data_IF_482315755542
#
_entry.id   IF_482315755542
#
_cell.length_a   1.000
_cell.length_b   1.000
_cell.length_c   1.000
_cell.angle_alpha   90.00
_cell.angle_beta   90.00
_cell.angle_gamma   90.00
#
_symmetry.space_group_name_H-M   'P 1'
#
loop_
_entity.id
_entity.type
_entity.pdbx_description
1 polymer ?
#
# COMPACT_ATOMS: atom_id res chain seq x y z
N UNK A 1 45.99 -20.96 -8.62
CA UNK A 1 45.83 -22.06 -9.41
C UNK A 1 47.37 -22.57 -8.86
N UNK A 2 48.82 -22.03 -8.87
CA UNK A 2 49.99 -22.83 -7.89
C UNK A 2 49.91 -22.63 -6.29
N UNK A 3 49.24 -22.06 -5.96
CA UNK A 3 49.19 -21.57 -4.70
C UNK A 3 48.23 -23.41 -3.82
N UNK A 4 47.02 -23.10 -4.42
CA UNK A 4 46.28 -23.98 -4.45
C UNK A 4 46.49 -25.53 -4.94
N UNK A 5 47.83 -25.96 -5.50
CA UNK A 5 48.16 -26.85 -6.25
C UNK A 5 47.15 -27.38 -6.76
N UNK A 6 46.15 -26.17 -8.02
CA UNK A 6 44.88 -26.55 -8.74
C UNK A 6 45.54 -26.65 -10.59
N UNK A 7 45.68 -27.96 -10.86
CA UNK A 7 46.25 -27.92 -12.18
C UNK A 7 45.32 -28.36 -13.09
N UNK A 8 43.56 -28.42 -12.79
CA UNK A 8 42.60 -28.39 -13.66
C UNK A 8 42.82 -27.37 -14.19
N UNK A 9 41.99 -27.53 -15.57
CA UNK A 9 41.19 -26.56 -16.27
C UNK A 9 40.32 -25.24 -15.60
N UNK A 10 39.89 -24.31 -15.58
CA UNK A 10 38.56 -23.58 -15.20
C UNK A 10 37.56 -24.51 -15.10
N UNK A 11 36.35 -24.18 -14.36
CA UNK A 11 34.96 -24.80 -13.85
C UNK A 11 34.99 -26.60 -13.97
N UNK A 12 36.76 -27.56 -13.86
CA UNK A 12 36.49 -28.33 -13.77
C UNK A 12 35.86 -28.70 -12.25
N UNK A 13 35.02 -29.87 -11.83
CA UNK A 13 34.51 -30.47 -10.76
C UNK A 13 35.52 -31.66 -10.43
N UNK A 14 36.17 -31.67 -9.96
CA UNK A 14 36.80 -33.26 -8.97
C UNK A 14 35.73 -34.59 -9.22
N UNK A 15 35.77 -35.33 -9.37
CA UNK A 15 34.56 -36.59 -8.89
C UNK A 15 34.82 -37.27 -8.03
N UNK A 16 35.54 -36.68 -6.75
CA UNK A 16 35.25 -36.54 -5.73
C UNK A 16 34.22 -35.90 -4.93
N UNK A 17 34.51 -34.39 -5.51
CA UNK A 17 33.03 -33.43 -4.91
C UNK A 17 32.11 -34.00 -6.33
N UNK A 18 31.68 -34.26 -7.22
CA UNK A 18 30.71 -34.81 -7.68
C UNK A 18 30.04 -36.26 -6.95
N UNK A 19 31.22 -37.08 -6.23
CA UNK A 19 30.46 -38.12 -5.31
C UNK A 19 29.93 -37.69 -4.73
N UNK A 20 30.48 -36.81 -3.42
CA UNK A 20 29.99 -35.60 -2.60
C UNK A 20 28.60 -35.18 -2.63
N UNK A 21 28.50 -34.65 -3.71
CA UNK A 21 27.30 -34.26 -3.77
C UNK A 21 26.54 -35.10 -4.60
N UNK A 22 26.36 -36.09 -5.16
CA UNK A 22 25.83 -37.22 -5.91
C UNK A 22 25.07 -37.49 -4.64
N UNK A 23 25.59 -38.15 -3.33
CA UNK A 23 24.85 -38.51 -2.18
C UNK A 23 23.80 -37.42 -1.42
N UNK A 24 23.96 -36.21 -1.53
CA UNK A 24 22.79 -34.81 -1.11
C UNK A 24 21.89 -34.92 -2.14
N UNK A 25 22.10 -35.25 -3.36
CA UNK A 25 21.29 -35.63 -4.74
C UNK A 25 20.35 -37.02 -4.26
N UNK A 26 20.68 -37.81 -3.84
CA UNK A 26 20.14 -38.89 -3.91
C UNK A 26 19.45 -38.99 -2.39
N UNK A 27 19.70 -38.08 -1.40
CA UNK A 27 18.77 -37.58 -0.24
C UNK A 27 17.82 -36.54 -0.33
N UNK A 28 18.08 -36.07 -1.39
CA UNK A 28 16.81 -35.22 -1.77
C UNK A 28 15.67 -35.72 -2.54
N UNK A 29 16.09 -36.10 -3.37
CA UNK A 29 15.02 -37.11 -4.47
C UNK A 29 14.29 -38.18 -3.19
N UNK A 30 15.15 -38.87 -2.32
CA UNK A 30 14.31 -39.64 -1.35
C UNK A 30 13.26 -38.62 -0.20
N UNK A 31 13.80 -37.76 -0.15
CA UNK A 31 12.52 -36.75 1.16
C UNK A 31 11.52 -36.27 0.25
N UNK A 32 11.89 -36.14 -1.17
CA UNK A 32 10.63 -35.62 -1.81
C UNK A 32 9.67 -36.31 -2.20
N UNK A 33 10.01 -37.94 -2.53
CA UNK A 33 9.46 -39.31 -2.51
C UNK A 33 8.46 -39.01 -1.43
N UNK A 34 9.25 -39.24 -0.03
CA UNK A 34 9.13 -39.35 1.14
C UNK A 34 7.43 -38.34 1.48
N UNK A 35 7.83 -36.93 1.17
CA UNK A 35 7.32 -36.01 1.13
C UNK A 35 5.79 -36.19 0.55
N UNK A 36 5.69 -36.47 -0.65
CA UNK A 36 4.75 -36.60 -1.81
C UNK A 36 3.75 -37.98 -1.67
N UNK A 37 4.51 -39.02 -0.97
CA UNK A 37 4.04 -39.89 -0.34
C UNK A 37 2.76 -39.77 0.54
N UNK A 38 3.69 -38.80 1.48
CA UNK A 38 2.54 -38.33 3.20
C UNK A 38 1.91 -37.41 2.82
N UNK A 39 1.67 -36.63 1.23
CA UNK A 39 0.91 -35.79 0.78
C UNK A 39 -0.69 -36.27 0.50
N UNK A 40 -0.26 -37.40 -0.93
CA UNK A 40 -1.38 -37.60 -0.88
C UNK A 40 -1.79 -39.04 -0.19
N UNK A 41 -1.47 -39.77 1.28
CA UNK A 41 -2.21 -40.13 2.43
C UNK A 41 -3.12 -38.93 3.07
N UNK A 42 -2.57 -37.64 3.10
CA UNK A 42 -3.19 -36.70 3.72
C UNK A 42 -4.28 -36.04 3.23
N UNK A 43 -4.17 -36.31 1.36
CA UNK A 43 -5.29 -35.57 0.66
C UNK A 43 -5.90 -36.87 0.90
N UNK A 44 -5.93 -38.11 0.76
CA UNK A 44 -7.03 -38.91 1.01
C UNK A 44 -7.88 -39.22 2.42
N UNK A 45 -7.25 -38.86 3.63
CA UNK A 45 -7.52 -38.66 4.97
C UNK A 45 -8.24 -37.99 5.16
N UNK A 46 -7.91 -36.31 4.76
CA UNK A 46 -8.42 -35.19 5.09
C UNK A 46 -8.51 -34.23 4.08
N UNK A 47 -9.08 -34.21 3.06
CA UNK A 47 -9.39 -33.89 1.66
C UNK A 47 -10.06 -32.53 1.74
N UNK A 48 -10.49 -31.46 2.86
CA UNK A 48 -10.88 -30.70 3.32
C UNK A 48 -9.65 -29.93 3.78
N UNK A 49 -8.69 -30.00 4.40
CA UNK A 49 -7.86 -29.45 5.09
C UNK A 49 -6.57 -29.91 4.19
N UNK A 50 -6.41 -30.94 3.33
CA UNK A 50 -5.42 -30.51 1.95
C UNK A 50 -5.38 -29.40 0.91
N UNK A 51 -7.01 -29.38 0.90
CA UNK A 51 -7.18 -28.38 -0.03
C UNK A 51 -6.91 -26.74 0.35
N UNK A 52 -7.25 -26.57 1.94
CA UNK A 52 -6.33 -25.57 2.85
C UNK A 52 -4.88 -25.14 2.74
N UNK A 53 -4.49 -26.53 2.78
CA UNK A 53 -3.25 -26.37 2.54
C UNK A 53 -2.71 -26.12 1.05
N UNK A 54 -3.19 -26.60 -0.01
CA UNK A 54 -2.83 -26.12 -1.32
C UNK A 54 -3.06 -25.11 -1.55
N UNK A 55 -4.32 -24.19 -1.74
CA UNK A 55 -4.80 -22.82 -1.06
C UNK A 55 -3.25 -22.15 -0.16
N UNK A 56 -2.97 -22.35 0.69
CA UNK A 56 -1.95 -21.75 1.64
C UNK A 56 -0.95 -21.57 0.64
N UNK A 57 -0.47 -22.73 0.15
CA UNK A 57 1.11 -22.87 -0.61
C UNK A 57 0.77 -21.96 -1.99
N UNK A 58 -0.21 -22.23 -2.47
CA UNK A 58 -0.44 -21.74 -4.25
C UNK A 58 -0.34 -19.76 -3.40
N UNK A 59 -0.91 -19.35 -2.21
CA UNK A 59 -1.51 -17.88 -2.12
C UNK A 59 -2.38 -17.45 -2.53
N UNK A 60 -3.00 -18.25 -3.41
CA UNK A 60 -4.40 -17.87 -3.97
C UNK A 60 -5.72 -17.55 -2.92
N UNK A 61 -6.46 -16.47 -2.89
CA UNK A 61 -7.53 -16.16 -2.79
C UNK A 61 -9.15 -17.35 -2.74
N UNK A 62 -9.37 -17.70 -1.77
CA UNK A 62 -10.85 -18.32 -1.87
C UNK A 62 -11.84 -17.87 -2.64
N UNK A 63 -12.76 -18.49 -3.18
CA UNK A 63 -13.79 -18.03 -4.09
C UNK A 63 -14.74 -17.00 -3.69
N UNK A 64 -15.02 -16.60 -3.87
CA UNK A 64 -16.20 -14.82 -3.26
C UNK A 64 -15.71 -14.15 -2.42
N UNK A 65 -14.28 -14.11 -2.33
CA UNK A 65 -13.35 -13.02 -1.53
C UNK A 65 -13.81 -11.60 -1.60
N UNK A 66 -14.11 -11.37 -2.79
CA UNK A 66 -14.66 -10.03 -3.51
C UNK A 66 -15.82 -9.44 -3.24
N UNK A 67 -17.48 -10.29 -2.84
CA UNK A 67 -18.55 -10.67 -2.68
C UNK A 67 -18.76 -10.02 -1.53
N UNK A 68 -17.75 -9.76 0.07
CA UNK A 68 -17.72 -9.42 0.85
C UNK A 68 -17.32 -8.26 1.11
N UNK A 69 -16.45 -7.34 0.09
CA UNK A 69 -16.04 -6.41 0.35
C UNK A 69 -16.63 -5.41 0.68
N UNK A 70 -16.43 -4.62 1.68
CA UNK A 70 -17.60 -3.33 2.34
C UNK A 70 -18.18 -2.30 1.16
N UNK A 71 -18.93 -1.64 0.99
CA UNK A 71 -19.72 -0.66 -0.14
C UNK A 71 -20.05 0.74 0.53
N UNK A 72 -19.78 1.61 0.22
CA UNK A 72 -19.60 2.87 0.65
C UNK A 72 -20.72 4.00 -0.42
N UNK A 73 -21.61 5.04 0.26
CA UNK A 73 -22.66 5.86 -0.56
C UNK A 73 -21.73 7.40 -0.64
N UNK A 74 -22.01 7.60 -1.86
CA UNK A 74 -21.13 9.01 -1.46
C UNK A 74 -21.77 10.21 -0.55
N UNK A 75 -21.04 10.45 0.14
CA UNK A 75 -20.91 11.58 1.51
C UNK A 75 -21.05 10.44 2.45
N UNK A 76 -20.72 9.48 2.48
CA UNK A 76 -20.62 8.50 3.94
C UNK A 76 -19.19 9.00 4.23
N UNK A 77 -18.89 9.43 5.32
CA UNK A 77 -18.01 10.34 6.15
C UNK A 77 -17.01 9.36 7.12
N UNK A 78 -16.09 8.20 6.26
CA UNK A 78 -15.10 7.70 7.09
C UNK A 78 -13.74 7.93 7.16
N UNK A 79 -13.20 7.71 8.29
CA UNK A 79 -11.49 7.41 8.20
C UNK A 79 -10.89 6.46 7.31
N UNK A 80 -10.23 6.62 6.60
CA UNK A 80 -10.10 4.82 5.54
C UNK A 80 -9.38 3.72 6.36
N UNK A 81 -8.63 4.61 7.54
CA UNK A 81 -7.55 3.11 8.35
C UNK A 81 -9.57 2.49 8.98
N UNK A 82 -10.77 3.21 9.42
CA UNK A 82 -11.19 2.07 10.05
C UNK A 82 -12.35 1.29 8.49
N UNK A 83 -11.66 1.58 7.89
CA UNK A 83 -12.23 1.09 6.47
C UNK A 83 -11.27 0.01 5.96
N UNK A 84 -10.16 -0.05 6.22
CA UNK A 84 -9.16 -1.08 6.14
C UNK A 84 -9.68 -1.95 7.10
N UNK A 85 -9.89 -1.44 8.29
CA UNK A 85 -10.37 -2.68 9.55
C UNK A 85 -11.50 -3.55 9.46
N UNK A 86 -12.29 -2.54 8.43
CA UNK A 86 -13.83 -3.73 7.62
C UNK A 86 -13.25 -4.34 6.89
N UNK A 87 -12.75 -3.86 5.98
CA UNK A 87 -11.86 -5.13 4.67
C UNK A 87 -11.42 -6.31 5.34
N UNK A 88 -10.19 -5.78 6.18
CA UNK A 88 -9.43 -7.56 6.99
C UNK A 88 -9.70 -7.96 7.53
N UNK A 89 -11.32 -7.53 8.58
CA UNK A 89 -12.21 -8.21 8.73
C UNK A 89 -12.87 -8.94 7.78
N UNK A 90 -14.15 -8.56 6.76
CA UNK A 90 -14.48 -8.78 5.80
C UNK A 90 -14.16 -10.03 4.89
N UNK A 91 -12.81 -9.80 4.84
CA UNK A 91 -11.52 -11.01 3.73
C UNK A 91 -11.33 -11.84 4.89
N UNK A 92 -11.08 -11.80 5.82
CA UNK A 92 -10.49 -12.83 7.10
C UNK A 92 -11.11 -14.22 6.96
N UNK A 93 -12.87 -14.55 6.45
CA UNK A 93 -13.10 -16.10 6.44
C UNK A 93 -12.46 -16.38 4.73
N UNK A 94 -12.70 -15.77 4.08
CA UNK A 94 -12.09 -16.29 3.19
C UNK A 94 -10.01 -15.99 2.75
N UNK A 95 -9.39 -15.90 3.45
CA UNK A 95 -7.82 -15.77 3.29
C UNK A 95 -7.35 -16.70 4.66
N UNK A 96 -7.96 -17.94 4.74
CA UNK A 96 -7.45 -18.32 6.04
C UNK A 96 -6.12 -18.46 6.48
N UNK A 97 -5.44 -17.83 5.50
CA UNK A 97 -3.77 -17.89 6.18
C UNK A 97 -3.05 -16.08 6.21
N UNK A 98 -4.20 -15.10 6.50
CA UNK A 98 -3.76 -13.69 6.50
C UNK A 98 -3.70 -13.82 8.24
N UNK A 99 -2.95 -13.42 8.49
CA UNK A 99 -2.13 -13.31 9.88
C UNK A 99 -1.45 -12.20 10.02
N UNK A 100 -1.61 -11.86 11.37
CA UNK A 100 -1.17 -10.30 11.56
C UNK A 100 -1.15 -9.48 12.74
N UNK A 101 -1.30 -8.53 12.65
CA UNK A 101 -1.48 -7.16 14.25
C UNK A 101 -0.35 -6.01 14.14
N UNK A 102 -0.14 -5.61 14.77
CA UNK A 102 0.62 -4.30 15.29
C UNK A 102 1.23 -4.06 16.18
N UNK A 103 2.06 -3.08 16.32
CA UNK A 103 3.35 -2.75 17.18
C UNK A 103 2.61 -1.92 18.02
N UNK A 104 1.87 -2.52 19.25
CA UNK A 104 1.29 -2.11 19.91
C UNK A 104 0.10 -1.08 19.94
N UNK A 105 -0.27 -1.15 18.78
CA UNK A 105 -1.17 0.35 18.28
C UNK A 105 -2.61 -0.22 17.62
N UNK A 106 -3.03 -1.72 17.78
CA UNK A 106 -4.26 -2.49 17.05
C UNK A 106 -5.44 -1.80 17.06
N UNK A 107 -5.46 -1.27 18.53
CA UNK A 107 -6.97 -0.35 18.25
C UNK A 107 -7.29 0.86 17.55
N UNK A 108 -5.73 1.71 17.26
CA UNK A 108 -5.37 3.03 16.87
C UNK A 108 -5.47 2.63 15.23
N UNK A 109 -4.67 1.73 14.44
CA UNK A 109 -4.31 1.11 13.39
C UNK A 109 -5.86 0.01 12.57
N UNK A 110 -6.89 -0.57 13.50
CA UNK A 110 -7.60 -1.52 13.08
C UNK A 110 -7.28 -2.29 12.69
N UNK A 111 -6.48 -3.53 13.12
CA UNK A 111 -5.84 -4.38 12.62
C UNK A 111 -6.44 -5.47 13.14
N UNK A 112 -6.70 -5.39 14.01
CA UNK A 112 -7.66 -6.66 14.95
C UNK A 112 -8.52 -7.43 13.95
N UNK A 113 -8.13 -8.65 13.63
CA UNK A 113 -9.22 -9.70 13.23
C UNK A 113 -10.10 -9.94 14.21
N UNK A 114 -11.20 -9.95 14.26
CA UNK A 114 -12.44 -9.82 14.96
C UNK A 114 -12.96 -11.45 14.84
N UNK A 115 -12.87 -12.49 15.97
CA UNK A 115 -13.26 -13.90 15.79
C UNK A 115 -12.74 -14.32 16.11
N UNK A 116 -10.78 -14.28 15.44
CA UNK A 116 -9.92 -14.88 14.92
C UNK A 116 -8.53 -15.10 16.42
N UNK A 117 -9.06 -15.18 17.75
CA UNK A 117 -7.94 -15.02 18.80
C UNK A 117 -6.49 -14.88 18.11
N UNK A 118 -5.71 -15.21 19.76
CA UNK A 118 -5.02 -14.86 19.73
C UNK A 118 -3.53 -15.63 19.47
N UNK A 119 -2.65 -15.22 18.49
CA UNK A 119 -1.66 -16.54 17.78
C UNK A 119 -0.76 -16.49 18.91
N UNK A 120 -0.58 -17.03 20.28
CA UNK A 120 0.06 -17.76 21.09
C UNK A 120 0.98 -19.03 21.67
N UNK A 121 2.05 -18.75 22.62
CA UNK A 121 2.85 -20.06 22.74
C UNK A 121 1.79 -21.17 22.93
N UNK A 122 0.92 -20.95 23.60
CA UNK A 122 -0.42 -21.69 23.77
C UNK A 122 -1.55 -22.30 23.05
N UNK A 123 -1.82 -21.53 22.32
CA UNK A 123 -2.14 -21.58 21.35
C UNK A 123 -1.91 -20.98 19.71
N UNK A 124 -1.42 -21.89 18.74
CA UNK A 124 -1.69 -21.45 17.66
C UNK A 124 -2.38 -21.40 16.69
N UNK A 125 -3.39 -21.73 16.31
CA UNK A 125 -4.42 -21.23 16.15
C UNK A 125 -5.23 -19.75 15.92
N UNK A 126 -4.89 -18.87 16.54
CA UNK A 126 -5.06 -17.63 16.71
C UNK A 126 -4.26 -16.97 15.65
N UNK A 127 -4.82 -15.92 15.10
CA UNK A 127 -4.32 -14.94 13.73
C UNK A 127 -4.19 -13.32 14.17
N UNK A 128 -4.19 -13.27 15.06
CA UNK A 128 -3.48 -11.89 15.85
C UNK A 128 -2.42 -11.95 16.79
N UNK A 129 -1.84 -11.11 16.18
CA UNK A 129 0.01 -10.85 16.67
C UNK A 129 0.42 -9.90 17.12
N UNK A 130 0.58 -10.02 18.67
CA UNK A 130 0.95 -9.08 19.18
C UNK A 130 2.29 -8.55 19.47
N UNK A 131 2.89 -7.94 18.56
CA UNK A 131 4.51 -7.68 17.84
C UNK A 131 5.15 -6.65 19.25
N UNK A 132 4.11 -5.72 20.27
CA UNK A 132 4.62 -5.35 20.77
C UNK A 132 5.07 -3.76 20.08
N UNK A 133 5.82 -2.61 21.00
CA UNK A 133 6.62 -1.74 20.40
C UNK A 133 8.17 -1.96 19.91
N UNK A 134 8.17 -2.71 18.22
CA UNK A 134 9.34 -3.38 18.13
C UNK A 134 9.38 -3.57 16.32
N UNK A 135 8.68 -2.17 15.93
CA UNK A 135 8.63 -2.09 14.31
C UNK A 135 9.73 -2.86 13.31
N UNK A 136 10.79 -2.77 14.22
CA UNK A 136 11.82 -3.62 13.21
C UNK A 136 11.45 -5.24 13.50
N UNK A 137 11.40 -5.96 14.31
CA UNK A 137 11.16 -7.02 14.64
C UNK A 137 10.07 -7.63 13.99
N UNK A 138 8.84 -6.42 14.15
CA UNK A 138 7.80 -6.83 13.29
C UNK A 138 8.21 -7.28 11.81
N UNK A 139 8.47 -6.18 11.21
CA UNK A 139 8.69 -6.23 9.98
C UNK A 139 9.49 -7.73 9.10
N UNK A 140 10.67 -7.48 10.72
CA UNK A 140 11.35 -9.01 10.43
C UNK A 140 11.02 -10.56 10.36
N UNK A 141 9.80 -10.57 11.56
CA UNK A 141 9.18 -11.60 11.18
C UNK A 141 8.15 -11.76 10.02
N UNK A 142 7.45 -10.54 9.62
CA UNK A 142 6.68 -10.87 8.42
C UNK A 142 7.54 -11.18 7.04
N UNK A 143 8.49 -10.54 7.01
CA UNK A 143 9.41 -11.04 6.08
C UNK A 143 10.12 -12.80 6.30
N UNK A 144 9.89 -13.41 7.41
CA UNK A 144 10.47 -14.80 7.55
C UNK A 144 9.11 -15.37 7.00
N UNK A 145 7.89 -14.89 7.66
CA UNK A 145 6.67 -15.65 7.55
C UNK A 145 6.60 -15.57 6.24
N UNK A 146 6.53 -14.87 4.93
CA UNK A 146 6.94 -14.45 3.77
C UNK A 146 7.68 -15.43 3.05
N UNK A 147 8.94 -15.61 3.33
CA UNK A 147 9.71 -16.78 2.75
C UNK A 147 9.44 -17.94 3.40
N UNK A 148 8.64 -18.76 4.30
CA UNK A 148 8.48 -19.32 4.81
C UNK A 148 7.72 -20.25 3.67
N UNK A 149 6.74 -19.57 3.64
CA UNK A 149 5.45 -19.99 2.36
C UNK A 149 4.46 -20.35 3.75
N UNK A 150 3.10 -20.17 2.91
CA UNK A 150 1.75 -20.46 3.72
C UNK A 150 1.34 -19.85 4.38
N UNK A 151 1.64 -18.58 4.83
CA UNK A 151 1.09 -17.45 5.02
C UNK A 151 1.62 -15.89 4.27
N UNK A 152 0.08 -15.37 4.66
CA UNK A 152 0.09 -14.13 4.21
C UNK A 152 0.27 -12.86 5.40
N UNK A 153 1.30 -12.11 5.62
CA UNK A 153 1.27 -11.48 6.60
C UNK A 153 1.00 -9.82 6.59
N UNK A 154 0.32 -9.30 7.65
CA UNK A 154 0.08 -8.12 7.64
C UNK A 154 0.62 -7.48 8.83
N UNK A 155 1.08 -6.23 8.83
CA UNK A 155 1.13 -5.75 10.04
C UNK A 155 1.02 -4.31 10.20
N UNK A 156 0.84 -3.28 11.41
CA UNK A 156 -0.06 -2.20 11.32
C UNK A 156 0.98 -1.00 12.53
N UNK A 157 1.30 0.33 12.16
CA UNK A 157 1.98 1.02 13.05
C UNK A 157 1.62 2.72 12.28
N UNK A 158 1.77 3.97 13.51
CA UNK A 158 1.59 4.81 12.41
C UNK A 158 2.75 5.20 11.47
N UNK A 159 2.28 6.22 10.89
CA UNK A 159 3.29 5.92 9.74
C UNK A 159 4.46 6.43 9.61
N UNK A 160 4.29 7.35 10.74
CA UNK A 160 5.49 7.92 11.63
C UNK A 160 6.88 6.97 11.78
N UNK A 161 6.43 5.91 12.44
CA UNK A 161 7.22 4.92 12.90
C UNK A 161 7.49 3.95 11.95
N UNK A 162 7.00 4.06 10.68
CA UNK A 162 7.78 3.43 9.16
C UNK A 162 9.18 3.58 9.61
N UNK A 163 10.04 4.53 9.95
CA UNK A 163 11.52 5.33 10.41
C UNK A 163 12.07 4.17 10.77
N UNK A 164 11.38 3.58 11.98
CA UNK A 164 12.03 2.17 12.46
C UNK A 164 12.00 0.48 11.74
N UNK A 165 10.86 0.97 10.75
CA UNK A 165 10.39 -0.40 10.18
C UNK A 165 11.01 -0.14 8.65
N UNK A 166 11.27 0.46 8.39
CA UNK A 166 11.78 0.98 6.90
C UNK A 166 13.00 -0.01 6.46
N UNK A 167 14.31 -0.55 6.73
CA UNK A 167 14.93 -1.68 6.76
C UNK A 167 14.53 -2.93 6.63
N UNK A 168 13.48 -3.13 7.30
CA UNK A 168 12.89 -4.65 7.06
C UNK A 168 11.98 -4.78 6.09
N UNK A 169 11.32 -3.43 5.30
CA UNK A 169 10.22 -2.91 4.45
C UNK A 169 11.47 -3.30 2.99
N UNK A 170 12.47 -2.54 2.85
CA UNK A 170 13.48 -2.25 1.81
C UNK A 170 13.79 -3.75 1.95
N UNK A 171 13.86 -4.89 2.65
CA UNK A 171 14.47 -6.45 2.63
C UNK A 171 13.59 -7.35 1.81
N UNK A 172 12.28 -6.53 2.33
CA UNK A 172 10.74 -7.24 1.69
C UNK A 172 10.78 -6.93 0.00
N UNK A 173 11.38 -5.93 -0.68
CA UNK A 173 11.03 -5.31 -1.26
C UNK A 173 12.17 -5.71 -2.02
N UNK A 174 13.67 -6.03 -1.61
CA UNK A 174 14.81 -6.61 -2.59
C UNK A 174 14.59 -8.32 -2.95
N UNK A 175 13.59 -9.00 -2.07
CA UNK A 175 13.46 -10.48 -1.62
C UNK A 175 11.84 -10.50 -2.97
N UNK A 176 11.45 -9.72 -3.21
CA UNK A 176 9.84 -9.14 -3.12
C UNK A 176 8.77 -10.27 -2.70
N UNK A 177 8.52 -10.10 -1.78
CA UNK A 177 8.07 -10.85 -0.11
C UNK A 177 6.51 -9.97 -0.24
N UNK A 178 5.61 -10.75 -0.35
CA UNK A 178 3.93 -9.82 -0.35
C UNK A 178 3.55 -9.48 0.73
N UNK A 179 4.16 -8.65 1.74
CA UNK A 179 3.87 -8.69 2.45
C UNK A 179 2.79 -7.44 2.88
N UNK A 180 2.28 -7.05 3.95
CA UNK A 180 0.95 -5.79 4.10
C UNK A 180 1.44 -5.04 4.55
N UNK A 181 2.08 -3.99 4.17
CA UNK A 181 1.88 -2.68 5.60
C UNK A 181 0.87 -1.80 5.77
N UNK A 182 0.41 -1.68 7.05
CA UNK A 182 -1.19 -0.98 7.29
C UNK A 182 -0.62 0.00 7.74
N UNK A 183 -0.03 1.52 7.21
CA UNK A 183 0.17 2.56 8.17
C UNK A 183 -1.00 3.49 8.36
N UNK A 184 -1.08 3.99 9.16
CA UNK A 184 -2.03 4.48 9.51
C UNK A 184 -2.20 6.51 10.47
N UNK A 185 -2.33 7.44 10.46
CA UNK A 185 -2.26 8.68 10.81
C UNK A 185 -1.31 9.15 9.92
N UNK A 186 -1.71 9.59 8.44
CA UNK A 186 -1.27 9.56 7.44
C UNK A 186 -0.33 11.04 7.18
N UNK A 187 -0.41 11.80 8.12
CA UNK A 187 -0.54 13.32 7.86
C UNK A 187 -0.22 14.11 9.18
N UNK A 188 -0.45 15.94 9.13
CA UNK A 188 -0.50 16.43 10.17
C UNK A 188 -1.65 16.69 10.63
N UNK A 189 -2.65 15.91 9.99
CA UNK A 189 -4.32 15.78 10.28
C UNK A 189 -4.09 15.17 12.07
N UNK A 190 -3.12 14.25 11.48
CA UNK A 190 -2.87 13.41 13.21
C UNK A 190 -3.35 14.22 14.65
N UNK A 191 -2.89 15.69 14.31
CA UNK A 191 -3.57 16.65 15.63
C UNK A 191 -2.54 16.69 16.64
N UNK A 192 -3.37 16.97 17.52
CA UNK A 192 -2.63 17.45 18.98
C UNK A 192 -1.31 16.73 19.63
N UNK A 193 -1.18 15.40 18.95
CA UNK A 193 0.10 14.56 19.42
C UNK A 193 1.09 15.37 18.62
N UNK A 194 1.31 16.03 18.02
CA UNK A 194 2.29 16.74 17.69
C UNK A 194 3.58 16.39 16.54
N UNK A 195 4.62 16.84 16.19
CA UNK A 195 5.54 17.08 15.62
C UNK A 195 6.34 15.30 15.27
N UNK A 196 6.50 14.53 16.32
CA UNK A 196 6.53 13.26 16.43
C UNK A 196 5.74 12.13 16.34
N UNK A 197 4.61 12.26 15.87
CA UNK A 197 4.01 11.71 15.15
C UNK A 197 3.27 11.75 13.89
N UNK A 198 3.38 13.16 14.11
CA UNK A 198 3.08 13.80 12.26
C UNK A 198 4.19 12.95 11.18
N UNK A 199 4.18 12.24 10.20
CA UNK A 199 4.94 12.25 9.06
C UNK A 199 4.92 13.34 7.92
N UNK A 200 5.79 13.93 7.69
CA UNK A 200 6.37 14.73 6.60
C UNK A 200 6.68 14.15 5.44
N UNK A 201 7.61 13.66 5.91
CA UNK A 201 9.26 12.91 4.77
C UNK A 201 8.62 11.66 4.45
N UNK A 202 7.76 10.83 5.36
CA UNK A 202 7.35 9.35 5.41
C UNK A 202 7.34 8.82 3.96
N UNK A 203 6.15 9.55 3.29
CA UNK A 203 5.51 8.98 1.51
C UNK A 203 6.75 9.33 0.99
N UNK A 204 7.57 10.21 0.56
CA UNK A 204 8.65 10.77 0.06
C UNK A 204 10.02 9.12 0.34
N UNK A 205 10.26 8.94 1.05
CA UNK A 205 11.06 7.89 1.64
C UNK A 205 10.56 6.53 1.53
N UNK A 206 9.18 6.16 1.65
CA UNK A 206 8.62 4.89 1.05
C UNK A 206 8.79 4.63 -0.39
N UNK A 207 8.14 5.71 -1.28
CA UNK A 207 8.13 6.01 -2.61
C UNK A 207 9.44 5.64 -3.07
N UNK A 208 10.57 6.03 -2.50
CA UNK A 208 12.19 5.78 -3.22
C UNK A 208 12.85 4.44 -3.00
N UNK A 209 12.10 3.54 -2.29
CA UNK A 209 12.30 1.95 -1.90
C UNK A 209 11.72 0.93 -3.37
N UNK A 210 12.46 0.73 -3.97
CA UNK A 210 11.97 0.51 -5.14
C UNK A 210 11.38 -0.83 -4.94
N UNK A 211 10.47 -1.03 -5.99
CA UNK A 211 9.91 -2.63 -5.77
C UNK A 211 8.65 -2.35 -4.72
N UNK A 212 8.20 -1.50 -3.92
CA UNK A 212 7.22 -1.30 -3.18
C UNK A 212 6.28 -0.77 -3.27
N UNK A 213 5.34 -1.10 -3.56
CA UNK A 213 3.96 -0.38 -3.81
C UNK A 213 3.31 -0.03 -2.94
N UNK A 214 3.27 1.80 -2.77
CA UNK A 214 3.04 2.72 -1.92
C UNK A 214 1.40 3.45 -2.33
N UNK A 215 0.32 2.66 -1.84
CA UNK A 215 -0.82 3.07 -1.62
C UNK A 215 -1.71 4.28 -0.99
N UNK A 216 -2.05 5.20 -1.14
CA UNK A 216 -2.47 6.51 -0.46
C UNK A 216 -3.95 6.80 -0.53
N UNK A 217 -4.96 5.49 -0.91
CA UNK A 217 -6.44 5.94 -0.77
C UNK A 217 -6.74 7.22 -0.39
N UNK A 218 -7.77 8.06 -0.91
CA UNK A 218 -8.41 9.06 -0.86
C UNK A 218 -9.74 9.13 0.02
N UNK A 219 -10.32 7.69 0.02
CA UNK A 219 -11.68 7.87 1.34
C UNK A 219 -12.01 6.77 1.08
N UNK A 220 -13.22 5.84 1.58
CA UNK A 220 -13.51 4.69 1.75
C UNK A 220 -13.59 3.79 0.63
N UNK A 221 -14.11 3.82 -0.69
CA UNK A 221 -13.89 3.62 -2.08
C UNK A 221 -12.82 2.90 -2.63
N UNK A 222 -11.96 4.20 -2.66
CA UNK A 222 -10.16 4.06 -2.95
C UNK A 222 -9.38 2.83 -1.89
N UNK A 223 -9.94 2.44 -0.87
CA UNK A 223 -9.14 1.95 0.11
C UNK A 223 -9.36 0.60 -0.14
N UNK A 224 -11.02 0.02 -0.15
CA UNK A 224 -11.29 -0.95 -0.83
C UNK A 224 -10.91 -1.77 -1.96
N UNK A 225 -10.85 -0.68 -3.00
CA UNK A 225 -9.81 -1.14 -4.41
C UNK A 225 -8.32 -1.40 -3.97
N UNK A 226 -7.98 -0.74 -3.40
CA UNK A 226 -6.77 -1.06 -2.84
C UNK A 226 -5.96 -2.32 -2.00
N UNK A 227 -7.22 -2.58 -1.07
CA UNK A 227 -6.96 -4.15 -0.98
C UNK A 227 -7.23 -4.90 -2.25
N UNK A 228 -8.34 -4.78 -2.75
CA UNK A 228 -8.51 -5.36 -3.91
C UNK A 228 -7.22 -5.99 -5.05
N UNK A 229 -6.92 -4.61 -5.03
CA UNK A 229 -5.26 -5.14 -5.92
C UNK A 229 -4.20 -5.71 -4.67
N UNK A 230 -4.36 -5.02 -3.88
CA UNK A 230 -3.15 -6.06 -2.83
C UNK A 230 -3.37 -7.15 -2.63
N UNK A 231 -4.68 -8.03 -2.27
CA UNK A 231 -4.76 -9.26 -2.30
C UNK A 231 -4.74 -9.91 -3.09
N UNK A 232 -5.28 -9.18 -3.99
CA UNK A 232 -5.39 -10.20 -6.18
C UNK A 232 -4.04 -9.94 -6.68
N UNK A 233 -3.60 -8.80 -6.68
CA UNK A 233 -2.44 -8.67 -8.19
C UNK A 233 -0.86 -8.28 -7.44
N UNK A 234 -0.91 -7.70 -6.42
CA UNK A 234 0.12 -7.36 -5.96
C UNK A 234 1.28 -9.06 -5.56
N UNK A 235 2.00 -9.01 -6.14
CA UNK A 235 3.24 -10.04 -5.78
C UNK A 235 4.09 -9.15 -4.80
N UNK A 236 4.96 -8.04 -5.15
CA UNK A 236 5.74 -7.71 -3.85
C UNK A 236 5.05 -6.81 -2.51
N UNK A 237 5.97 -6.53 -2.28
CA UNK A 237 5.58 -5.40 -0.71
C UNK A 237 4.64 -4.71 -0.98
N UNK A 238 3.06 -4.21 0.22
CA UNK A 238 2.38 -3.06 -0.80
C UNK A 238 2.66 -2.45 1.23
N UNK A 239 2.65 -0.83 0.72
CA UNK A 239 2.60 -0.02 1.98
C UNK A 239 1.32 0.59 1.30
N UNK A 240 -0.05 0.50 2.67
CA UNK A 240 -1.41 0.98 2.49
C UNK A 240 -1.42 2.12 3.85
N UNK A 241 -1.10 3.41 3.15
CA UNK A 241 -1.41 4.94 3.68
C UNK A 241 -2.90 5.50 4.36
N UNK A 242 -3.34 5.41 5.52
CA UNK A 242 -4.44 5.45 5.95
C UNK A 242 -4.55 6.65 6.43
N UNK A 243 -5.86 7.89 6.51
CA UNK A 243 -6.27 8.97 7.48
C UNK A 243 -6.50 8.46 8.78
N UNK A 244 -6.15 9.35 9.97
CA UNK A 244 -7.13 8.99 11.15
C UNK A 244 -8.52 9.88 11.01
N UNK A 245 -8.32 10.93 10.51
CA UNK A 245 -9.55 11.81 10.21
C UNK A 245 -10.35 11.38 9.15
N UNK A 246 -11.74 11.22 9.44
CA UNK A 246 -13.11 11.06 8.35
C UNK A 246 -12.75 12.10 7.19
N UNK A 247 -12.87 10.97 5.82
CA UNK A 247 -12.81 11.99 4.90
C UNK A 247 -14.33 11.58 3.64
N UNK A 248 -14.88 12.41 2.95
CA UNK A 248 -16.26 12.25 2.41
C UNK A 248 -15.78 11.19 1.13
N UNK A 249 -17.07 10.02 0.89
CA UNK A 249 -16.73 9.22 -0.21
C UNK A 249 -16.97 10.20 -1.44
N UNK A 250 -16.41 9.97 -2.44
CA UNK A 250 -16.28 11.58 -3.55
C UNK A 250 -17.46 10.32 -4.96
N UNK A 251 -18.49 10.90 -5.76
CA UNK A 251 -18.85 10.13 -7.04
C UNK A 251 -17.67 9.35 -7.96
N UNK A 252 -16.71 10.51 -7.87
CA UNK A 252 -16.29 10.11 -9.31
C UNK A 252 -15.04 8.61 -8.60
N UNK A 253 -15.08 8.54 -7.45
CA UNK A 253 -14.51 7.19 -7.26
C UNK A 253 -15.06 5.73 -7.14
N UNK A 254 -16.92 5.98 -6.58
CA UNK A 254 -17.70 5.08 -6.63
C UNK A 254 -17.46 4.76 -8.67
N UNK A 255 -17.44 5.54 -9.36
CA UNK A 255 -17.22 5.12 -10.68
C UNK A 255 -16.16 5.02 -11.52
N UNK A 256 -14.67 5.44 -10.89
CA UNK A 256 -13.71 5.30 -11.48
C UNK A 256 -12.03 4.38 -10.76
N UNK A 257 -12.75 4.33 -9.49
CA UNK A 257 -11.21 3.86 -8.61
C UNK A 257 -11.39 2.49 -9.04
N UNK A 258 -12.27 1.39 -9.37
CA UNK A 258 -12.06 -0.01 -9.51
C UNK A 258 -11.18 -0.38 -10.72
N UNK A 259 -11.18 0.67 -11.76
CA UNK A 259 -10.12 0.04 -12.84
C UNK A 259 -8.84 1.18 -12.75
N UNK A 260 -8.98 2.89 -12.19
CA UNK A 260 -8.19 3.52 -11.67
C UNK A 260 -7.09 3.20 -10.54
N UNK A 261 -7.25 2.64 -9.06
CA UNK A 261 -6.59 2.54 -8.24
C UNK A 261 -5.15 1.37 -8.81
N UNK A 262 -5.74 0.28 -9.42
CA UNK A 262 -4.45 -0.58 -9.52
C UNK A 262 -3.52 -0.21 -10.85
N UNK A 263 -4.49 0.90 -11.30
CA UNK A 263 -3.45 1.97 -12.41
C UNK A 263 -2.54 2.98 -12.07
N UNK A 264 -3.02 3.19 -10.60
CA UNK A 264 -1.71 4.34 -9.55
C UNK A 264 -2.51 5.49 -9.89
N UNK A 265 -2.93 6.31 -10.98
CA UNK A 265 -3.59 7.38 -11.21
C UNK A 265 -4.87 7.49 -12.47
N UNK A 266 -5.39 7.92 -12.08
CA UNK A 266 -6.88 8.26 -13.04
C UNK A 266 -7.63 9.46 -13.04
N UNK A 267 -8.40 9.86 -14.01
CA UNK A 267 -9.26 10.98 -14.21
C UNK A 267 -10.51 10.78 -13.07
N UNK A 268 -10.35 11.16 -12.28
CA UNK A 268 -11.81 11.20 -11.08
C UNK A 268 -12.61 12.17 -11.13
N UNK A 269 -12.52 13.07 -12.15
CA UNK A 269 -13.84 14.04 -12.28
C UNK A 269 -12.97 14.80 -13.52
N UNK A 270 -13.48 14.89 -14.81
CA UNK A 270 -12.91 15.77 -15.83
C UNK A 270 -13.28 17.12 -15.81
N UNK A 271 -13.16 18.32 -16.79
CA UNK A 271 -13.46 19.23 -16.87
C UNK A 271 -14.66 19.03 -17.66
N UNK A 272 -15.60 20.72 -16.88
CA UNK A 272 -17.03 20.59 -17.22
C UNK A 272 -17.08 20.60 -18.97
N UNK A 273 -16.01 20.74 -19.80
CA UNK A 273 -16.39 21.24 -21.13
C UNK A 273 -15.54 20.00 -21.46
N UNK A 274 -14.93 19.27 -21.25
CA UNK A 274 -13.92 18.08 -21.45
C UNK A 274 -12.86 18.81 -21.99
N UNK A 275 -12.18 19.85 -21.82
CA UNK A 275 -11.18 20.45 -22.09
C UNK A 275 -10.35 21.62 -21.04
N UNK A 276 -9.80 20.62 -20.26
CA UNK A 276 -9.02 21.46 -18.94
C UNK A 276 -7.80 22.21 -19.19
N UNK A 277 -7.48 23.34 -18.72
CA UNK A 277 -7.26 24.57 -18.48
C UNK A 277 -5.90 23.96 -18.00
N UNK A 278 -6.33 23.38 -16.78
CA UNK A 278 -5.49 23.05 -15.72
C UNK A 278 -5.53 21.76 -15.74
N UNK A 279 -4.97 20.84 -14.37
CA UNK A 279 -5.07 19.72 -13.93
C UNK A 279 -4.69 20.23 -11.98
N UNK A 280 -5.41 19.40 -11.50
CA UNK A 280 -5.17 19.12 -9.97
C UNK A 280 -5.22 17.81 -9.72
N UNK A 281 -3.71 17.69 -9.04
CA UNK A 281 -3.56 16.25 -8.73
C UNK A 281 -3.19 16.11 -7.37
N UNK A 282 -4.23 15.26 -6.80
CA UNK A 282 -4.27 14.97 -5.08
C UNK A 282 -4.34 13.66 -5.04
N UNK A 283 -3.81 13.02 -3.73
CA UNK A 283 -3.87 11.78 -2.92
C UNK A 283 -4.21 11.59 -1.73
N UNK A 284 -4.57 10.84 -1.30
CA UNK A 284 -5.34 10.29 0.41
C UNK A 284 -6.36 11.80 0.85
N UNK A 285 -6.15 11.90 1.93
CA UNK A 285 -7.46 12.58 2.95
C UNK A 285 -7.42 14.36 1.83
N UNK A 286 -6.82 14.90 1.12
CA UNK A 286 -6.67 15.93 0.81
C UNK A 286 -7.74 15.60 -0.95
N UNK A 287 -7.42 14.57 -1.09
CA UNK A 287 -8.54 14.52 -2.14
C UNK A 287 -9.63 14.76 -2.63
N UNK A 288 -10.69 14.93 -1.64
CA UNK A 288 -12.22 15.85 -1.82
C UNK A 288 -11.67 17.41 -1.65
N UNK A 289 -10.95 17.98 -1.56
CA UNK A 289 -10.37 19.43 -1.49
C UNK A 289 -10.16 19.87 -2.70
N UNK A 290 -9.07 18.81 -3.70
CA UNK A 290 -9.30 19.30 -4.95
C UNK A 290 -10.47 19.00 -5.81
N UNK A 291 -11.61 18.41 -5.56
CA UNK A 291 -12.42 18.28 -5.97
C UNK A 291 -13.96 19.63 -5.65
N UNK A 292 -13.77 19.79 -4.44
CA UNK A 292 -14.29 20.99 -4.11
C UNK A 292 -13.78 22.35 -4.93
N UNK A 293 -12.27 22.75 -4.66
CA UNK A 293 -11.90 23.75 -5.68
C UNK A 293 -12.02 23.78 -6.93
N UNK A 294 -11.89 22.33 -7.87
CA UNK A 294 -12.96 22.20 -9.25
C UNK A 294 -14.38 22.98 -9.49
N UNK A 295 -14.87 22.18 -8.23
CA UNK A 295 -16.96 22.95 -8.62
C UNK A 295 -16.22 24.86 -8.14
N UNK A 296 -15.33 24.76 -7.44
CA UNK A 296 -15.74 26.47 -7.21
C UNK A 296 -14.72 27.46 -8.25
N UNK A 297 -14.07 26.48 -9.05
CA UNK A 297 -13.37 27.43 -9.96
C UNK A 297 -14.30 27.62 -11.24
N UNK A 298 -15.28 26.17 -11.67
CA UNK A 298 -15.85 26.40 -12.64
C UNK A 298 -17.08 27.39 -12.69
N UNK A 299 -17.62 27.65 -10.99
CA UNK A 299 -18.07 28.75 -11.01
C UNK A 299 -17.37 30.11 -11.70
N UNK A 300 -16.14 30.08 -11.83
CA UNK A 300 -15.70 31.39 -12.35
C UNK A 300 -15.53 31.29 -13.75
N UNK A 301 -15.81 29.85 -14.43
CA UNK A 301 -15.43 29.37 -15.81
C UNK A 301 -14.41 28.94 -16.48
N UNK A 302 -13.41 28.52 -14.57
CA UNK A 302 -12.12 27.88 -15.02
C UNK A 302 -12.39 26.53 -15.09
N UNK A 303 -12.06 25.68 -16.43
CA UNK A 303 -12.22 24.47 -16.49
C UNK A 303 -10.97 23.98 -15.85
N UNK A 304 -11.23 22.83 -14.72
CA UNK A 304 -10.19 22.07 -14.37
C UNK A 304 -10.34 20.56 -14.01
N UNK A 305 -9.71 20.04 -14.61
CA UNK A 305 -9.64 18.11 -14.45
C UNK A 305 -8.80 17.75 -12.97
N UNK A 306 -9.67 16.87 -12.47
CA UNK A 306 -9.10 16.58 -11.25
C UNK A 306 -8.49 14.92 -10.99
N UNK A 307 -7.49 14.77 -11.29
CA UNK A 307 -6.49 13.36 -11.13
C UNK A 307 -6.72 12.86 -9.61
N UNK A 308 -7.01 11.61 -9.55
CA UNK A 308 -6.25 11.28 -8.12
C UNK A 308 -5.25 10.17 -8.56
N UNK A 309 -4.27 10.40 -7.64
CA UNK A 309 -3.02 9.50 -7.66
C UNK A 309 -2.70 8.93 -6.61
N UNK A 310 -3.30 7.30 -6.10
CA UNK A 310 -3.24 6.59 -5.10
C UNK A 310 -1.80 6.17 -4.93
N UNK A 311 -1.04 5.99 -6.21
CA UNK A 311 0.09 5.31 -6.49
C UNK A 311 1.03 5.62 -7.66
N UNK A 312 2.04 6.31 -7.15
CA UNK A 312 3.14 6.59 -8.02
C UNK A 312 3.90 5.43 -8.68
N UNK A 313 4.26 4.13 -8.12
CA UNK A 313 4.90 3.02 -8.72
C UNK A 313 3.69 2.20 -9.75
N UNK A 314 2.44 2.53 -9.16
CA UNK A 314 1.84 1.77 -10.40
C UNK A 314 1.46 2.52 -11.51
N UNK A 315 1.31 3.87 -11.10
CA UNK A 315 1.33 4.75 -12.42
C UNK A 315 2.25 4.91 -13.57
N UNK A 316 3.81 4.61 -13.19
CA UNK A 316 4.79 4.73 -14.11
C UNK A 316 4.88 3.43 -14.36
N UNK A 317 4.57 2.37 -14.18
CA UNK A 317 3.68 1.24 -14.95
C UNK A 317 3.24 1.27 -15.87
N UNK A 318 2.02 2.10 -16.20
CA UNK A 318 1.25 2.02 -17.39
C UNK A 318 2.20 2.59 -18.51
N UNK A 319 1.82 2.66 -19.70
CA UNK A 319 1.82 2.61 -21.10
C UNK A 319 1.77 4.02 -21.16
N UNK A 320 2.63 4.87 -22.25
CA UNK A 320 2.58 6.23 -22.66
C UNK A 320 1.05 6.72 -22.81
N UNK A 321 0.24 5.98 -23.35
CA UNK A 321 -1.14 6.29 -24.10
C UNK A 321 -2.11 6.66 -22.63
N UNK A 322 -1.64 5.35 -21.93
CA UNK A 322 -2.91 5.58 -20.51
C UNK A 322 -2.66 6.98 -19.97
N UNK A 323 -0.62 7.28 -19.10
CA UNK A 323 -0.48 8.36 -18.68
C UNK A 323 -0.78 9.38 -18.84
N UNK A 324 -0.47 9.60 -20.78
CA UNK A 324 -0.98 10.70 -21.47
C UNK A 324 -2.64 11.06 -21.44
N UNK A 325 -3.31 9.78 -21.32
CA UNK A 325 -4.52 10.10 -20.94
C UNK A 325 -5.07 11.20 -20.05
N UNK A 326 -4.36 10.67 -18.39
CA UNK A 326 -4.80 10.72 -17.61
C UNK A 326 -4.04 12.74 -17.26
N UNK A 327 -2.53 12.60 -17.48
CA UNK A 327 -2.09 14.12 -17.26
C UNK A 327 -1.39 14.15 -18.90
N UNK A 328 -2.43 14.73 -19.69
CA UNK A 328 -1.80 15.13 -21.21
C UNK A 328 -0.83 16.58 -21.08
N UNK A 329 0.14 16.21 -22.09
CA UNK A 329 1.24 16.95 -21.80
C UNK A 329 0.96 18.48 -22.36
N UNK A 330 -0.50 18.31 -23.36
CA UNK A 330 -0.36 19.70 -23.99
C UNK A 330 -1.30 20.73 -22.45
N UNK A 331 -1.86 20.04 -21.33
CA UNK A 331 -1.91 20.79 -20.17
C UNK A 331 -0.49 20.91 -19.25
N UNK A 332 0.02 22.02 -19.07
CA UNK A 332 0.97 22.11 -18.70
C UNK A 332 0.85 23.22 -17.16
N UNK A 333 -0.08 23.10 -17.01
CA UNK A 333 -0.49 24.16 -15.67
C UNK A 333 -1.06 23.22 -14.67
N UNK A 334 -0.09 22.56 -13.31
CA UNK A 334 -0.60 21.55 -13.35
C UNK A 334 -0.19 21.71 -11.46
N UNK A 335 -1.12 21.30 -10.39
CA UNK A 335 -1.23 21.54 -8.90
C UNK A 335 -1.09 20.22 -8.31
N UNK A 336 -0.49 20.06 -7.95
CA UNK A 336 0.10 18.70 -6.54
C UNK A 336 -0.88 19.34 -6.06
N UNK A 337 -1.85 18.27 -4.92
CA UNK A 337 -2.06 18.26 -3.55
C UNK A 337 -1.86 17.55 -2.82
N UNK A 338 -0.93 17.12 -1.51
CA UNK A 338 -0.50 16.31 -0.39
C UNK A 338 -0.24 16.79 0.64
N UNK A 339 -0.54 16.20 1.58
CA UNK A 339 0.01 16.37 3.29
C UNK A 339 1.38 15.52 2.87
N UNK A 340 2.38 15.74 2.61
CA UNK A 340 3.33 15.64 2.59
C UNK A 340 4.43 16.19 2.30
N UNK A 341 5.48 15.59 2.05
CA UNK A 341 6.83 16.76 1.49
C UNK A 341 6.77 16.86 -0.11
N UNK A 342 7.21 17.72 -0.94
CA UNK A 342 6.88 18.19 -2.06
C UNK A 342 8.18 17.34 -3.15
N UNK A 343 8.89 16.52 -2.76
CA UNK A 343 10.06 15.72 -3.22
C UNK A 343 9.44 14.80 -4.41
N UNK A 344 9.53 15.22 -5.42
CA UNK A 344 9.36 13.80 -6.21
C UNK A 344 8.05 14.35 -7.06
N UNK A 345 6.85 15.29 -6.47
CA UNK A 345 5.81 16.00 -7.27
C UNK A 345 6.08 16.78 -8.53
N UNK A 346 7.60 17.29 -9.06
CA UNK A 346 8.11 17.97 -9.70
C UNK A 346 8.11 17.16 -11.09
N UNK A 347 7.97 15.72 -11.17
CA UNK A 347 7.72 15.04 -12.15
C UNK A 347 6.47 14.77 -12.68
N UNK A 348 5.51 15.07 -12.20
CA UNK A 348 4.31 15.57 -12.65
C UNK A 348 3.29 16.81 -13.02
N UNK A 349 3.99 18.05 -11.58
CA UNK A 349 3.80 19.04 -12.32
C UNK A 349 4.22 19.59 -13.19
N UNK A 350 5.95 19.31 -13.47
CA UNK A 350 6.56 20.11 -14.45
C UNK A 350 7.15 21.47 -13.84
N UNK A 351 7.73 21.90 -14.72
CA UNK A 351 8.36 23.42 -14.52
C UNK A 351 7.33 24.34 -13.75
N UNK A 352 6.21 24.51 -14.71
CA UNK A 352 5.32 25.37 -14.98
C UNK A 352 3.83 25.37 -13.79
N UNK A 353 4.76 23.99 -13.07
CA UNK A 353 3.37 23.49 -11.74
C UNK A 353 4.11 24.24 -10.78
N UNK A 354 2.91 24.09 -9.71
CA UNK A 354 2.91 23.93 -8.26
C UNK A 354 2.70 23.07 -7.16
N UNK A 355 2.70 22.93 -5.87
CA UNK A 355 2.60 22.35 -5.12
C UNK A 355 1.73 22.91 -4.04
N UNK A 356 0.72 22.24 -3.51
CA UNK A 356 0.13 22.59 -2.00
C UNK A 356 0.59 21.69 -1.30
N UNK A 357 2.03 21.31 -0.33
CA UNK A 357 2.61 20.19 0.29
C UNK A 357 3.27 21.07 1.23
N UNK A 358 3.68 19.85 2.92
CA UNK A 358 4.22 19.95 3.97
C UNK A 358 6.16 20.09 3.63
N UNK A 359 6.79 21.21 3.86
CA UNK A 359 8.41 21.70 3.56
C UNK A 359 8.53 21.89 4.97
N UNK A 360 8.06 21.69 5.99
CA UNK A 360 8.35 21.62 7.59
C UNK A 360 7.46 20.94 8.61
N UNK A 361 8.10 20.73 9.60
CA UNK A 361 7.68 19.89 10.67
C UNK A 361 6.30 20.26 11.60
N UNK A 362 5.33 19.64 11.22
CA UNK A 362 4.35 19.77 12.06
C UNK A 362 4.12 20.25 13.40
N UNK A 363 2.71 20.55 14.01
CA UNK A 363 2.61 21.33 15.21
C UNK A 363 1.49 20.81 16.08
N UNK A 364 1.50 21.50 17.20
CA UNK A 364 0.32 20.50 18.54
C UNK A 364 -1.10 21.34 18.52
N UNK A 365 -1.71 21.04 17.81
CA UNK A 365 -3.21 21.76 17.56
C UNK A 365 -4.24 20.96 16.85
N UNK A 366 -5.78 21.08 16.92
CA UNK A 366 -6.25 20.57 16.48
C UNK A 366 -6.24 20.11 14.87
N UNK A 367 -6.38 18.72 14.55
CA UNK A 367 -5.62 17.89 12.82
C UNK A 367 -6.31 19.24 11.99
N UNK A 368 -7.85 19.94 12.09
CA UNK A 368 -8.84 20.83 10.85
C UNK A 368 -7.96 22.04 11.12
N UNK A 369 -7.42 22.00 12.49
CA UNK A 369 -6.77 23.96 12.37
C UNK A 369 -5.19 23.95 11.70
N UNK A 370 -4.77 22.80 12.09
CA UNK A 370 -3.32 22.71 11.34
C UNK A 370 -3.51 22.46 9.54
N UNK A 371 -4.52 21.87 8.93
CA UNK A 371 -4.69 21.62 7.95
C UNK A 371 -4.88 22.99 7.10
N UNK A 372 -5.47 23.93 8.12
CA UNK A 372 -5.68 25.19 7.57
C UNK A 372 -4.53 25.97 8.00
N UNK A 373 -3.96 26.17 8.59
CA UNK A 373 -2.88 26.69 8.62
C UNK A 373 -1.16 26.47 7.48
N UNK A 374 -1.36 25.19 7.56
CA UNK A 374 -0.93 24.93 6.23
C UNK A 374 -1.06 24.66 4.87
N UNK A 375 -2.27 25.25 4.99
CA UNK A 375 -2.69 26.01 3.79
C UNK A 375 -3.87 25.01 2.86
N UNK A 376 -3.99 23.70 3.56
CA UNK A 376 -4.89 22.58 3.13
C UNK A 376 -6.29 22.95 2.95
N UNK A 377 -6.67 24.25 2.34
CA UNK A 377 -7.54 24.39 2.22
C UNK A 377 -8.25 24.78 0.45
N UNK A 378 -9.89 24.74 0.21
CA UNK A 378 -10.16 24.89 -0.70
C UNK A 378 -9.73 26.05 -1.36
N UNK A 379 -10.08 27.35 -0.32
CA UNK A 379 -9.47 28.82 -0.97
C UNK A 379 -8.04 28.99 -1.43
N UNK A 380 -7.18 28.41 -0.68
CA UNK A 380 -5.77 28.48 -1.21
C UNK A 380 -5.30 27.58 -2.50
N UNK A 381 -5.76 26.24 -2.46
CA UNK A 381 -5.87 25.46 -3.95
C UNK A 381 -6.23 26.10 -5.05
N UNK A 382 -7.60 27.01 -4.70
CA UNK A 382 -8.30 27.56 -5.70
C UNK A 382 -7.08 29.04 -6.24
N UNK A 383 -7.08 29.75 -5.46
CA UNK A 383 -6.03 30.69 -5.28
C UNK A 383 -4.45 30.48 -5.98
N UNK A 384 -4.27 29.52 -5.43
CA UNK A 384 -2.84 29.03 -6.39
C UNK A 384 -2.88 28.66 -7.59
N UNK A 385 -3.72 27.47 -8.38
CA UNK A 385 -3.95 27.95 -9.48
C UNK A 385 -4.45 28.87 -10.25
N UNK A 386 -5.38 29.54 -9.81
CA UNK A 386 -5.55 31.23 -10.30
C UNK A 386 -4.09 31.43 -10.65
N UNK A 387 -3.27 31.47 -10.01
CA UNK A 387 -2.03 31.98 -10.10
C UNK A 387 -0.92 31.29 -11.04
N UNK A 388 -1.30 29.75 -11.42
CA UNK A 388 -0.48 29.64 -12.51
C UNK A 388 -0.78 29.70 -13.78
N UNK A 389 -2.62 30.17 -14.03
CA UNK A 389 -3.17 30.64 -14.87
C UNK A 389 -2.86 32.00 -15.43
N UNK A 390 -2.23 32.46 -14.63
CA UNK A 390 -1.77 34.40 -15.38
C UNK A 390 -0.43 34.18 -15.52
#
# INVERSE_FOLDING_TARGET
KQYYKWEHEPFHVPEEAREAFRVVREAGEKAEQEWNASLRRFEDAYPEEAKQLQVALSGELTAGWEDVLPTYNVGDKTATRNVSGDVLNAVAPYYPTLLGGSADLSGSNKTTLKDFGDFSADDYSGRNVWYGVREHAMGGIMNGLALHGGVRPYAGTFLVFSDYLRPSIRLAALMDQPTIYVFTHDSIGVGEDGPTHQPVEHLAALRAIPNLTVLRPGDAVETVEAYRYVLSECKGPAAIILSRQGVPVLEGTLENARSGVKRGGYVLQEAANGNPQALIIATGSELHLAVEAQQKLAQDGIHVRVVSMPSWELFEQQDQAYREGVLPASVDKRLAVEAGLSLGWERYVGDEGATVTINRFGESAPGGKLMEEFGFTVDNIVNRLKQLLQ
#
